data_IF_343382071871
#
_entry.id   IF_343382071871
#
_cell.length_a   1.000
_cell.length_b   1.000
_cell.length_c   1.000
_cell.angle_alpha   90.00
_cell.angle_beta   90.00
_cell.angle_gamma   90.00
#
_symmetry.space_group_name_H-M   'P 1'
#
loop_
_entity.id
_entity.type
_entity.pdbx_description
1 polymer ?
#
# COMPACT_ATOMS: atom_id res chain seq x y z
N UNK A 1 -7.18 20.35 -2.43
CA UNK A 1 -8.26 21.86 -2.35
C UNK A 1 -7.47 22.48 -0.92
N UNK A 2 -7.72 23.37 -0.91
CA UNK A 2 -6.98 23.97 0.59
C UNK A 2 -7.83 23.62 1.82
N UNK A 3 -8.92 22.74 1.95
CA UNK A 3 -9.41 22.76 2.91
C UNK A 3 -8.34 21.02 3.00
N UNK A 4 -7.96 20.80 2.54
CA UNK A 4 -7.79 19.26 2.64
C UNK A 4 -6.06 19.31 2.90
N UNK A 5 -5.72 20.37 2.57
CA UNK A 5 -4.01 20.81 3.25
C UNK A 5 -3.87 21.43 4.65
N UNK A 6 -5.54 21.75 4.94
CA UNK A 6 -5.47 22.18 6.43
C UNK A 6 -5.53 21.15 6.73
N UNK A 7 -6.38 20.35 6.92
CA UNK A 7 -6.64 18.80 7.15
C UNK A 7 -5.32 17.95 7.65
N UNK A 8 -4.51 18.08 6.40
CA UNK A 8 -3.13 17.54 6.69
C UNK A 8 -2.45 18.22 7.67
N UNK A 9 -2.19 19.33 7.23
CA UNK A 9 -1.69 20.11 8.54
C UNK A 9 -1.96 19.95 9.62
N UNK A 10 -3.35 19.77 10.47
CA UNK A 10 -3.63 19.63 11.30
C UNK A 10 -3.33 18.16 11.79
N UNK A 11 -2.57 17.24 11.21
CA UNK A 11 -2.53 16.16 11.73
C UNK A 11 -4.09 15.00 11.65
N UNK A 12 -4.40 15.10 10.24
CA UNK A 12 -5.90 13.71 10.27
C UNK A 12 -4.45 13.44 9.30
N UNK A 13 -5.26 11.63 9.75
CA UNK A 13 -4.61 10.76 9.03
C UNK A 13 -5.34 10.57 7.45
N UNK A 14 -4.53 10.46 6.50
CA UNK A 14 -5.09 10.33 5.10
C UNK A 14 -4.41 8.92 4.65
N UNK A 15 -5.40 7.89 4.72
CA UNK A 15 -5.47 6.73 4.59
C UNK A 15 -6.18 6.48 3.03
N UNK A 16 -4.97 5.92 2.26
CA UNK A 16 -5.49 5.92 0.37
C UNK A 16 -6.82 5.05 0.25
N UNK A 17 -6.84 4.03 1.12
CA UNK A 17 -8.42 3.20 0.38
C UNK A 17 -8.41 2.99 -0.77
N UNK A 18 -7.55 1.91 -1.53
CA UNK A 18 -7.79 2.08 -3.36
C UNK A 18 -9.35 2.47 -3.51
N UNK A 19 -10.14 1.31 -3.36
CA UNK A 19 -11.14 1.29 -3.38
C UNK A 19 -11.70 0.62 -4.50
N UNK A 20 -12.73 0.48 -5.19
CA UNK A 20 -13.18 0.69 -6.79
C UNK A 20 -13.12 1.93 -7.54
N UNK A 21 -13.09 3.30 -6.63
CA UNK A 21 -13.97 4.16 -7.50
C UNK A 21 -12.80 5.39 -6.31
N UNK A 22 -11.69 5.02 -5.91
CA UNK A 22 -11.37 5.95 -4.47
C UNK A 22 -9.54 6.22 -4.88
N UNK A 23 -8.70 5.97 -5.54
CA UNK A 23 -7.64 6.39 -5.99
C UNK A 23 -7.27 6.55 -7.65
N UNK A 24 -6.80 7.78 -7.42
CA UNK A 24 -6.44 8.37 -8.83
C UNK A 24 -5.01 8.31 -8.79
N UNK A 25 -4.46 8.34 -10.16
CA UNK A 25 -2.81 8.49 -10.45
C UNK A 25 -2.44 10.01 -10.19
N UNK A 26 -2.96 10.46 -10.88
CA UNK A 26 -2.67 12.27 -11.04
C UNK A 26 -3.35 12.79 -9.91
N UNK A 27 -4.33 12.37 -9.08
CA UNK A 27 -4.55 12.74 -7.36
C UNK A 27 -3.22 12.71 -6.57
N UNK A 28 -2.95 11.60 -6.80
CA UNK A 28 -1.79 10.99 -5.55
C UNK A 28 -0.45 12.03 -6.04
N UNK A 29 -0.32 12.07 -7.69
CA UNK A 29 1.00 12.90 -7.82
C UNK A 29 0.66 14.71 -7.37
N UNK A 30 -0.55 14.95 -7.59
CA UNK A 30 -0.42 16.16 -7.55
C UNK A 30 -0.47 16.19 -5.91
N UNK A 31 -1.05 15.51 -5.17
CA UNK A 31 -0.51 15.43 -3.61
C UNK A 31 0.90 15.48 -2.75
N UNK A 32 1.76 14.38 -3.94
CA UNK A 32 3.30 14.51 -3.43
C UNK A 32 3.77 15.62 -4.12
N UNK A 33 4.05 16.23 -4.87
CA UNK A 33 4.09 17.56 -5.86
C UNK A 33 3.76 18.58 -4.84
N UNK A 34 2.71 18.52 -3.82
CA UNK A 34 2.26 19.55 -2.55
C UNK A 34 3.41 19.12 -1.41
N UNK A 35 3.90 17.68 -1.44
CA UNK A 35 4.21 17.48 -0.17
C UNK A 35 3.33 16.98 0.84
N UNK A 36 2.24 16.38 0.19
CA UNK A 36 1.15 15.76 0.91
C UNK A 36 1.11 14.02 0.55
N UNK A 37 1.53 12.99 1.35
CA UNK A 37 1.48 11.98 1.60
C UNK A 37 0.82 11.14 2.45
N UNK A 38 0.27 10.19 1.69
CA UNK A 38 -0.69 9.19 2.68
C UNK A 38 -0.03 8.77 4.22
N UNK A 39 -0.95 8.67 5.46
CA UNK A 39 0.08 8.58 6.19
C UNK A 39 0.10 6.65 6.63
N UNK A 40 -0.89 6.12 6.40
CA UNK A 40 -1.52 4.72 5.70
C UNK A 40 -1.82 4.21 3.80
N UNK A 41 -1.44 2.90 3.85
CA UNK A 41 -1.93 2.51 2.90
C UNK A 41 -2.56 1.23 2.77
N UNK A 42 -3.64 1.37 2.15
CA UNK A 42 -4.73 0.54 2.58
C UNK A 42 -5.90 -0.08 0.84
N UNK A 43 -6.57 -0.70 1.11
CA UNK A 43 -6.89 -1.54 -0.43
C UNK A 43 -8.26 -1.18 -0.61
N UNK A 44 -9.24 -1.07 0.89
CA UNK A 44 -10.65 -0.90 0.32
C UNK A 44 -11.16 -2.36 -0.40
N UNK A 45 -10.76 -3.42 -0.13
CA UNK A 45 -10.64 -4.49 -0.99
C UNK A 45 -11.72 -5.77 -0.56
N UNK A 46 -12.90 -5.96 -1.60
CA UNK A 46 -14.02 -6.66 -1.10
C UNK A 46 -13.46 -7.91 -2.77
N UNK A 47 -15.08 -8.74 -3.08
CA UNK A 47 -14.54 -10.09 -3.65
C UNK A 47 -14.76 -9.11 -5.25
N UNK A 48 -15.48 -8.16 -5.49
CA UNK A 48 -15.70 -7.79 -6.65
C UNK A 48 -14.23 -7.35 -7.38
N UNK A 49 -13.87 -6.03 -6.46
CA UNK A 49 -12.73 -5.29 -7.21
C UNK A 49 -11.42 -6.53 -7.18
N UNK A 50 -11.28 -7.25 -6.05
CA UNK A 50 -10.32 -8.57 -6.07
C UNK A 50 -10.09 -9.20 -7.17
N UNK A 51 -11.09 -9.85 -7.73
CA UNK A 51 -10.99 -10.73 -8.95
C UNK A 51 -10.79 -9.91 -10.51
N UNK A 52 -11.44 -8.58 -10.53
CA UNK A 52 -11.65 -8.20 -11.75
C UNK A 52 -10.61 -6.75 -11.55
N UNK A 53 -10.59 -6.33 -10.75
CA UNK A 53 -9.80 -4.79 -10.65
C UNK A 53 -10.61 -3.93 -9.79
N UNK A 54 -10.54 -2.54 -9.71
CA UNK A 54 -8.41 -2.44 -10.46
C UNK A 54 -7.82 -2.48 -8.96
N UNK A 55 -7.97 -3.52 -8.10
CA UNK A 55 -7.51 -3.49 -6.16
C UNK A 55 -6.97 -5.02 -6.57
N UNK A 56 -6.17 -5.80 -6.63
CA UNK A 56 -6.14 -7.05 -6.80
C UNK A 56 -5.77 -7.44 -5.70
N UNK A 57 -5.05 -6.64 -4.94
CA UNK A 57 -4.20 -6.94 -3.52
C UNK A 57 -3.13 -5.65 -3.26
N UNK A 58 -2.97 -5.86 -1.72
CA UNK A 58 -2.42 -4.85 -1.03
C UNK A 58 -0.29 -4.40 -2.02
N UNK A 59 -0.15 -5.31 -2.41
CA UNK A 59 1.47 -5.41 -3.00
C UNK A 59 1.31 -4.82 -4.54
N UNK A 60 0.02 -5.00 -5.29
CA UNK A 60 -0.41 -4.33 -6.59
C UNK A 60 -0.82 -2.27 -5.76
N UNK A 61 -1.52 -2.17 -4.86
CA UNK A 61 -1.57 -1.06 -4.51
C UNK A 61 -0.69 -0.12 -4.32
N UNK A 62 0.78 -1.25 -3.88
CA UNK A 62 1.70 -0.41 -3.24
C UNK A 62 3.21 -0.36 -4.67
N UNK A 63 2.69 -0.84 -5.60
CA UNK A 63 3.34 -0.99 -7.00
C UNK A 63 2.31 0.37 -7.68
N UNK A 64 0.99 0.68 -7.29
CA UNK A 64 0.88 1.77 -7.77
C UNK A 64 1.83 3.37 -7.14
N UNK A 65 2.02 2.81 -6.05
CA UNK A 65 2.23 4.21 -4.95
C UNK A 65 3.73 4.35 -5.43
N UNK A 66 4.98 3.22 -5.54
CA UNK A 66 6.14 3.22 -6.11
C UNK A 66 6.12 3.91 -7.34
N UNK A 67 5.32 3.31 -8.35
CA UNK A 67 4.96 4.37 -9.45
C UNK A 67 4.64 6.05 -9.46
N UNK A 68 4.10 6.36 -8.21
CA UNK A 68 3.75 7.59 -8.08
C UNK A 68 5.38 8.44 -7.31
N UNK A 69 6.29 7.69 -7.06
CA UNK A 69 7.28 7.81 -6.41
C UNK A 69 8.00 7.51 -4.66
N UNK A 70 6.61 7.17 -4.20
CA UNK A 70 6.76 6.42 -3.06
C UNK A 70 8.29 5.78 -3.08
N UNK A 71 9.01 6.14 -1.68
CA UNK A 71 10.51 5.10 -1.62
C UNK A 71 9.52 3.97 -0.56
N UNK A 72 10.61 2.57 -1.11
CA UNK A 72 10.30 1.27 -0.36
C UNK A 72 10.27 1.71 1.34
N UNK A 73 10.90 2.76 1.64
CA UNK A 73 10.77 3.04 3.36
C UNK A 73 9.07 3.84 3.66
N UNK A 74 8.53 4.74 2.93
CA UNK A 74 7.88 5.57 2.91
C UNK A 74 6.54 4.02 3.02
N UNK A 75 6.13 3.31 1.80
CA UNK A 75 5.47 2.11 1.45
C UNK A 75 5.42 1.00 2.98
N UNK A 76 6.78 0.75 3.18
CA UNK A 76 6.88 -0.05 4.07
C UNK A 76 6.13 0.00 4.98
N UNK A 77 6.66 1.11 5.63
CA UNK A 77 5.85 2.31 7.04
C UNK A 77 4.42 2.27 7.00
N UNK A 78 4.21 3.13 6.05
CA UNK A 78 2.75 3.07 5.73
C UNK A 78 1.92 1.83 5.63
N UNK A 79 2.60 0.68 5.89
CA UNK A 79 1.45 -0.37 5.56
C UNK A 79 2.00 -1.74 7.42
N UNK A 80 3.45 -0.85 7.78
CA UNK A 80 3.18 -1.77 9.07
C UNK A 80 3.35 -0.85 10.17
N UNK A 81 3.55 0.14 10.28
CA UNK A 81 3.93 0.40 11.77
C UNK A 81 2.64 2.28 11.57
N UNK A 82 2.70 2.97 10.69
CA UNK A 82 1.61 3.32 10.15
C UNK A 82 0.16 3.23 11.04
N UNK A 83 -0.70 2.22 10.32
CA UNK A 83 -1.32 1.50 10.68
C UNK A 83 -1.94 0.82 12.37
N UNK A 84 -0.59 0.06 12.52
CA UNK A 84 -0.31 -0.29 13.72
C UNK A 84 -0.28 0.56 14.98
N UNK A 85 -0.14 1.83 14.49
CA UNK A 85 -0.33 3.12 15.88
C UNK A 85 -1.58 3.57 15.17
N UNK A 86 -2.10 3.86 14.27
CA UNK A 86 -3.37 4.36 14.04
C UNK A 86 -4.64 3.23 14.73
N UNK A 87 -4.40 1.71 15.01
CA UNK A 87 -5.09 1.04 15.33
C UNK A 87 -4.45 0.52 16.84
N UNK A 88 -3.95 0.96 17.42
CA UNK A 88 -3.67 0.92 18.41
C UNK A 88 -3.36 -0.67 18.82
N UNK A 89 -2.73 -1.84 17.82
CA UNK A 89 -1.83 -2.98 17.91
C UNK A 89 -0.67 -2.54 18.10
N UNK A 90 -0.44 -2.34 19.55
CA UNK A 90 0.83 -2.55 20.01
C UNK A 90 1.82 -3.80 19.89
N UNK A 91 1.26 -4.81 19.93
CA UNK A 91 2.28 -6.19 19.51
C UNK A 91 2.98 -5.94 17.81
N UNK A 92 2.45 -5.01 17.39
CA UNK A 92 2.69 -5.56 15.61
C UNK A 92 3.08 -3.92 14.93
N UNK A 93 3.60 -4.10 13.69
CA UNK A 93 4.18 -3.28 12.83
C UNK A 93 5.75 -2.66 13.27
N UNK A 94 6.14 -3.74 13.88
CA UNK A 94 8.00 -3.46 14.14
C UNK A 94 8.46 -4.37 14.35
N UNK A 95 9.99 -5.02 13.81
CA UNK A 95 10.46 -5.74 14.23
C UNK A 95 11.30 -6.25 15.63
N UNK A 96 10.89 -6.06 16.84
CA UNK A 96 11.27 -5.80 17.84
C UNK A 96 10.84 -7.39 18.50
N UNK A 97 12.29 -7.46 19.87
CA UNK A 97 11.81 -8.64 20.74
C UNK A 97 10.78 -8.51 21.95
N UNK A 98 9.83 -9.24 21.44
CA UNK A 98 8.92 -9.22 22.26
C UNK A 98 7.34 -8.53 21.53
N UNK A 99 7.09 -8.59 20.13
CA UNK A 99 6.48 -8.58 19.31
C UNK A 99 5.98 -9.73 18.74
N UNK A 100 4.69 -9.54 18.09
CA UNK A 100 4.30 -11.12 17.43
C UNK A 100 5.39 -11.69 16.64
N UNK A 101 5.56 -12.75 15.52
CA UNK A 101 6.23 -13.23 14.66
C UNK A 101 5.37 -12.94 13.34
N UNK A 102 5.08 -11.62 13.28
CA UNK A 102 4.14 -11.21 11.73
C UNK A 102 5.26 -10.79 10.96
N UNK A 103 5.90 -11.48 9.84
CA UNK A 103 6.68 -10.60 8.56
C UNK A 103 5.98 -10.88 8.00
N UNK A 104 6.37 -10.02 6.60
CA UNK A 104 5.81 -10.22 5.14
C UNK A 104 7.24 -10.35 4.08
N UNK A 105 7.21 -11.21 3.32
CA UNK A 105 9.04 -10.82 2.68
C UNK A 105 8.27 -10.84 1.62
N UNK A 106 8.92 -9.86 0.76
CA UNK A 106 8.88 -9.20 -0.77
C UNK A 106 10.15 -9.41 -1.55
N UNK A 107 9.57 -9.43 -3.26
CA UNK A 107 10.68 -9.02 -3.93
C UNK A 107 10.50 -7.76 -4.48
N UNK A 108 11.12 -6.80 -4.91
CA UNK A 108 11.22 -6.36 -5.94
C UNK A 108 11.65 -6.79 -7.06
N UNK A 109 10.73 -6.68 -7.84
CA UNK A 109 10.95 -6.91 -9.50
C UNK A 109 10.95 -6.05 -10.83
N UNK A 110 11.98 -6.29 -11.06
CA UNK A 110 12.32 -5.48 -12.66
C UNK A 110 11.27 -5.90 -13.33
N UNK A 111 10.34 -5.83 -13.62
CA UNK A 111 9.27 -6.04 -14.65
C UNK A 111 8.13 -5.35 -14.35
N UNK A 112 8.20 -4.86 -16.23
CA UNK A 112 7.25 -4.20 -16.74
C UNK A 112 5.61 -4.56 -16.47
N UNK A 113 5.29 -3.62 -15.95
CA UNK A 113 3.60 -4.37 -15.65
C UNK A 113 2.34 -2.96 -15.85
N UNK A 114 1.68 -3.27 -16.28
CA UNK A 114 0.20 -2.32 -16.26
C UNK A 114 -0.53 -2.00 -15.35
N UNK A 115 -0.19 -0.86 -14.33
CA UNK A 115 -1.45 -0.36 -13.67
C UNK A 115 -2.70 0.27 -13.57
N UNK A 116 -3.54 -0.57 -13.03
CA UNK A 116 -5.03 0.70 -13.11
C UNK A 116 -5.32 0.78 -12.47
N UNK A 117 -5.54 2.84 -11.92
CA UNK A 117 -6.47 3.17 -11.02
C UNK A 117 -7.68 3.00 -11.15
N UNK A 118 -8.79 3.64 -10.00
CA UNK A 118 -10.07 3.82 -9.95
C UNK A 118 -10.97 4.28 -10.69
N UNK A 119 -10.21 5.07 -11.74
CA UNK A 119 -10.76 6.19 -12.69
C UNK A 119 -10.27 5.52 -14.30
N UNK A 120 -9.84 4.21 -14.60
CA UNK A 120 -9.65 3.66 -15.62
C UNK A 120 -7.95 4.02 -16.10
N UNK A 121 -7.11 4.87 -15.35
CA UNK A 121 -6.30 5.87 -15.81
C UNK A 121 -5.06 4.24 -15.66
N UNK A 122 -4.36 4.32 -17.01
CA UNK A 122 -3.31 3.56 -17.11
C UNK A 122 -2.01 3.57 -16.67
N UNK A 123 -1.13 3.52 -15.92
CA UNK A 123 0.16 3.81 -15.94
C UNK A 123 1.08 2.45 -16.35
N UNK A 124 2.12 2.27 -16.45
CA UNK A 124 3.22 1.32 -17.18
C UNK A 124 4.59 1.51 -15.54
N UNK A 125 4.67 0.57 -14.89
CA UNK A 125 5.78 0.18 -14.00
C UNK A 125 6.73 -0.60 -14.58
N UNK A 126 7.85 0.06 -14.18
CA UNK A 126 9.15 -0.93 -14.42
C UNK A 126 9.25 -1.83 -13.03
N UNK A 127 8.80 -1.97 -12.12
CA UNK A 127 9.42 -2.40 -11.06
C UNK A 127 8.03 -2.86 -10.14
N UNK A 128 7.96 -3.63 -9.57
CA UNK A 128 6.73 -4.67 -9.41
C UNK A 128 7.07 -4.94 -8.19
N UNK A 129 6.18 -5.00 -6.42
CA UNK A 129 6.55 -5.45 -4.90
C UNK A 129 5.59 -7.01 -5.41
N UNK A 130 6.25 -7.87 -5.31
CA UNK A 130 5.59 -9.31 -5.18
C UNK A 130 6.12 -10.25 -4.23
N UNK A 131 4.64 -10.48 -3.43
CA UNK A 131 4.41 -10.70 -1.92
C UNK A 131 5.13 -12.35 -2.12
N UNK A 132 6.41 -13.29 -1.22
CA UNK A 132 6.88 -14.45 -1.54
C UNK A 132 6.00 -15.11 -0.39
N UNK A 133 6.24 -14.71 0.75
CA UNK A 133 5.87 -15.35 2.10
C UNK A 133 5.19 -14.60 3.08
N UNK A 134 4.86 -14.72 4.15
CA UNK A 134 4.45 -14.22 5.41
C UNK A 134 5.03 -15.40 6.28
N UNK A 135 4.79 -14.71 7.61
CA UNK A 135 4.79 -15.31 8.72
C UNK A 135 3.41 -15.06 9.64
N UNK A 136 2.89 -15.80 10.34
CA UNK A 136 1.73 -14.93 11.48
C UNK A 136 1.61 -15.92 12.60
N UNK A 137 2.24 -15.12 13.74
CA UNK A 137 2.52 -15.77 14.79
C UNK A 137 3.44 -17.07 15.02
N UNK A 138 4.54 -16.54 14.05
CA UNK A 138 5.52 -17.68 13.81
C UNK A 138 5.14 -18.59 12.83
N UNK A 139 4.17 -18.55 12.34
CA UNK A 139 3.66 -19.87 11.39
C UNK A 139 3.83 -19.40 9.80
N UNK A 140 4.66 -20.01 9.18
CA UNK A 140 5.48 -19.74 7.53
C UNK A 140 4.01 -19.86 6.82
N UNK A 141 4.12 -18.90 6.00
CA UNK A 141 2.76 -19.20 5.05
C UNK A 141 3.58 -18.61 3.73
N UNK A 142 3.98 -20.01 3.14
CA UNK A 142 4.74 -19.18 1.18
C UNK A 142 3.85 -19.22 0.05
N UNK A 143 3.53 -18.48 -0.97
CA UNK A 143 2.89 -18.39 -2.16
C UNK A 143 3.15 -19.74 -2.94
N UNK A 144 1.55 -20.27 -2.97
CA UNK A 144 1.96 -21.63 -3.73
C UNK A 144 2.86 -21.16 -5.48
N UNK A 145 3.71 -21.84 -5.87
CA UNK A 145 4.12 -21.11 -7.15
C UNK A 145 2.91 -21.49 -7.95
N UNK A 146 2.53 -20.12 -9.05
CA UNK A 146 1.25 -20.51 -9.93
C UNK A 146 2.02 -21.47 -11.27
N UNK A 147 1.80 -23.00 -10.73
CA UNK A 147 1.80 -23.68 -12.19
C UNK A 147 1.61 -22.70 -13.07
#
# INVERSE_FOLDING_TARGET
KDFALEAYRRGIIFDIGHGTDSFNFKVAEIARKKEVSAQSISTDIYIRNRKNGPVYDLATTLSKLLKVGYSLEELISAVTTAPAKNFNLANKGSLEVGKDGDLTFFKLEDKQEKLVDSNGNVQQSEQILSPVACTVAGTLYQEREKK
#
